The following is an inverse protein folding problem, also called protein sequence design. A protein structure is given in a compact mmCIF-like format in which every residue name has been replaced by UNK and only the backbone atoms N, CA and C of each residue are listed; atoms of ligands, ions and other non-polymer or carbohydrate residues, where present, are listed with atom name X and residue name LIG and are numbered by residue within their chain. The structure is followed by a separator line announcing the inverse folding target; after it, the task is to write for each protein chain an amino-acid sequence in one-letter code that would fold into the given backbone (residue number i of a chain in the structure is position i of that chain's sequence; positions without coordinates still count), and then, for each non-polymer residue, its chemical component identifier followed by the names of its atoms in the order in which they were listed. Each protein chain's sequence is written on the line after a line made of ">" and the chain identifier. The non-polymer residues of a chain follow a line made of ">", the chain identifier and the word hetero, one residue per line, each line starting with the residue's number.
data_IF_674784792529
#
_entry.id   IF_674784792529
#
_cell.length_a   1.000
_cell.length_b   1.000
_cell.length_c   1.000
_cell.angle_alpha   90.00
_cell.angle_beta   90.00
_cell.angle_gamma   90.00
#
_symmetry.space_group_name_H-M   'P 1'
#
loop_
_entity.id
_entity.type
_entity.pdbx_description
1 polymer ?
#
# COMPACT_ATOMS: atom_id res chain seq x y z
N UNK A 1 11.83 1.61 -3.49
CA UNK A 1 12.33 1.73 -2.04
C UNK A 1 13.58 1.73 -2.47
N UNK A 2 14.02 0.53 -2.91
CA UNK A 2 15.73 -0.07 -2.72
C UNK A 2 16.65 1.00 -3.63
N UNK A 3 16.16 1.87 -3.69
CA UNK A 3 16.77 3.26 -4.25
C UNK A 3 17.90 4.26 -2.97
N UNK A 4 16.95 3.68 -2.03
CA UNK A 4 17.52 4.39 -0.73
C UNK A 4 18.91 3.62 0.14
N UNK A 5 18.90 2.50 -0.77
CA UNK A 5 20.15 1.51 -0.19
C UNK A 5 21.24 1.86 -0.80
N UNK A 6 21.26 2.59 -2.03
CA UNK A 6 21.87 3.32 -2.59
C UNK A 6 22.64 4.33 -2.56
N UNK A 7 21.24 5.29 -2.32
CA UNK A 7 21.43 6.75 -1.52
C UNK A 7 20.50 6.65 -0.23
N UNK A 8 21.00 6.90 0.54
CA UNK A 8 20.13 6.96 1.65
C UNK A 8 19.24 8.35 1.97
N UNK A 9 19.75 9.18 1.73
CA UNK A 9 18.76 10.24 1.60
C UNK A 9 17.98 10.76 0.12
N UNK A 10 17.61 9.28 -0.41
CA UNK A 10 16.18 9.67 -0.88
C UNK A 10 15.34 9.53 -0.41
N UNK A 11 13.84 10.19 -0.64
CA UNK A 11 13.06 10.35 -0.21
C UNK A 11 12.25 9.11 0.30
N UNK A 12 11.32 8.98 1.17
CA UNK A 12 10.58 7.37 0.79
C UNK A 12 9.63 7.47 -0.26
N UNK A 13 9.13 6.16 -0.66
CA UNK A 13 8.49 6.11 -1.95
C UNK A 13 6.74 6.78 -1.35
N UNK A 14 6.12 6.06 -0.28
CA UNK A 14 4.85 7.32 0.34
C UNK A 14 5.04 8.49 0.01
N UNK A 15 6.64 9.50 0.31
CA UNK A 15 6.53 10.88 -0.10
C UNK A 15 6.19 11.69 -1.22
N UNK A 16 6.46 10.71 -2.11
CA UNK A 16 7.02 11.30 -3.20
C UNK A 16 5.53 10.66 -4.32
N UNK A 17 4.56 9.91 -3.85
CA UNK A 17 3.53 9.24 -4.64
C UNK A 17 2.72 9.80 -4.90
N UNK A 18 2.09 11.05 -3.98
CA UNK A 18 1.43 12.24 -4.64
C UNK A 18 1.29 12.72 -5.99
N UNK A 19 2.77 13.20 -5.83
CA UNK A 19 3.35 14.08 -6.84
C UNK A 19 3.82 13.78 -8.15
N UNK A 20 4.01 11.86 -7.98
CA UNK A 20 3.75 11.02 -8.91
C UNK A 20 2.28 10.67 -9.63
N UNK A 21 1.63 10.52 -8.50
CA UNK A 21 -0.02 10.18 -9.36
C UNK A 21 -0.40 11.41 -10.17
N UNK A 22 -0.25 12.49 -9.53
CA UNK A 22 -0.78 13.89 -10.08
C UNK A 22 0.06 13.83 -11.55
N UNK A 23 1.42 14.03 -11.79
CA UNK A 23 2.57 13.87 -12.95
C UNK A 23 1.54 12.79 -13.77
N UNK A 24 0.97 11.57 -13.69
CA UNK A 24 0.96 10.43 -14.48
C UNK A 24 -0.85 10.32 -14.43
N UNK A 25 -1.43 11.49 -13.78
CA UNK A 25 -2.91 11.74 -14.37
C UNK A 25 -3.33 11.86 -15.13
N UNK A 26 -4.33 10.58 -16.34
CA UNK A 26 -4.92 10.20 -17.90
C UNK A 26 -3.84 9.70 -18.52
N UNK A 27 -2.34 9.40 -18.09
CA UNK A 27 -1.69 8.87 -19.22
C UNK A 27 -1.75 7.39 -19.46
N UNK A 28 -2.85 6.81 -18.09
CA UNK A 28 -2.94 5.32 -18.11
C UNK A 28 -2.28 4.45 -17.81
N UNK A 29 -0.80 4.97 -17.05
CA UNK A 29 -0.11 3.99 -16.37
C UNK A 29 0.13 4.15 -14.70
N UNK A 30 -0.11 2.60 -14.75
CA UNK A 30 -0.26 2.19 -13.18
C UNK A 30 0.93 2.22 -12.77
N UNK A 31 0.23 2.81 -11.54
CA UNK A 31 1.59 2.81 -9.81
C UNK A 31 1.44 2.05 -9.51
N UNK A 32 2.22 1.56 -9.23
CA UNK A 32 2.50 0.35 -8.22
C UNK A 32 3.46 0.87 -6.59
N UNK A 33 3.16 0.47 -5.68
CA UNK A 33 4.07 1.70 -4.70
C UNK A 33 4.59 -0.01 -3.59
N UNK A 34 5.47 0.49 -3.20
CA UNK A 34 6.72 -0.59 -2.36
C UNK A 34 7.17 0.36 -1.04
N UNK A 35 7.68 -0.16 -0.15
CA UNK A 35 8.45 0.32 1.08
C UNK A 35 7.17 0.24 2.33
N UNK A 36 7.89 -0.67 3.30
CA UNK A 36 7.14 0.08 4.57
C UNK A 36 5.45 -0.58 4.66
N UNK A 37 4.85 -1.05 3.58
CA UNK A 37 3.77 -1.57 3.95
C UNK A 37 3.71 -2.92 4.87
N UNK A 38 2.97 -3.01 5.51
CA UNK A 38 3.04 -3.91 6.69
C UNK A 38 1.21 -4.25 6.76
N UNK A 39 0.26 -3.33 7.11
CA UNK A 39 -1.19 -3.31 7.29
C UNK A 39 -2.09 -3.17 6.38
N UNK A 40 -3.25 -3.65 6.20
CA UNK A 40 -4.46 -3.12 5.56
C UNK A 40 -4.82 -1.43 5.10
N UNK A 41 -4.04 -1.27 6.55
CA UNK A 41 -4.03 0.26 6.88
C UNK A 41 -3.12 0.93 5.78
N UNK A 42 -2.26 0.51 5.71
CA UNK A 42 -0.89 0.79 5.16
C UNK A 42 -1.77 0.91 3.18
N UNK A 43 -2.57 -0.38 3.05
CA UNK A 43 -2.25 -0.13 2.02
C UNK A 43 -3.70 0.55 1.88
N UNK A 44 -4.47 1.32 2.46
CA UNK A 44 -5.72 1.64 2.40
C UNK A 44 -4.70 3.85 2.14
N UNK A 45 -3.74 3.70 2.49
CA UNK A 45 -3.34 4.65 3.07
C UNK A 45 -2.47 5.08 1.32
N UNK A 46 -2.19 3.87 0.83
CA UNK A 46 -1.25 4.11 -0.61
C UNK A 46 -2.41 4.05 -1.29
N UNK A 47 -3.13 3.64 -1.36
CA UNK A 47 -4.22 3.70 -2.47
C UNK A 47 -5.09 5.01 -2.63
N UNK A 48 -5.51 5.68 -1.41
CA UNK A 48 -5.43 7.24 -1.10
C UNK A 48 -4.41 8.33 -1.81
N UNK A 49 -3.48 8.10 -1.51
CA UNK A 49 -2.67 8.51 -2.22
C UNK A 49 -2.25 8.62 -3.65
N UNK A 50 -3.01 7.85 -4.63
CA UNK A 50 -2.89 7.62 -5.29
C UNK A 50 -2.31 6.12 -6.05
N UNK A 51 -2.07 5.45 -5.78
CA UNK A 51 -1.48 4.36 -6.28
C UNK A 51 -2.77 3.15 -6.64
N UNK A 52 -2.28 2.30 -7.71
CA UNK A 52 -2.65 1.72 -7.70
C UNK A 52 -3.25 0.22 -7.25
N UNK A 53 -2.05 -0.21 -7.03
CA UNK A 53 -1.96 -1.22 -6.19
C UNK A 53 -0.84 -0.88 -5.09
N UNK A 54 -0.46 -2.20 -4.40
CA UNK A 54 0.86 -2.06 -3.46
C UNK A 54 1.90 -3.36 -3.35
N UNK A 55 3.12 -3.28 -3.44
CA UNK A 55 3.62 -4.64 -3.08
C UNK A 55 4.34 -4.79 -2.13
N UNK A 56 4.69 -5.90 -1.08
CA UNK A 56 4.67 -6.35 -0.07
C UNK A 56 6.01 -7.50 0.34
N UNK A 57 6.62 -7.23 0.68
CA UNK A 57 8.14 -8.81 0.38
C UNK A 57 8.39 -9.22 2.17
N UNK A 58 8.77 -8.40 2.52
CA UNK A 58 9.70 -9.13 3.77
C UNK A 58 8.23 -9.66 4.77
N UNK A 59 7.16 -8.94 5.21
CA UNK A 59 6.23 -9.54 6.19
C UNK A 59 5.76 -11.18 5.26
N UNK A 60 5.19 -10.83 3.98
CA UNK A 60 5.75 -12.54 3.41
C UNK A 60 6.52 -13.52 3.38
N UNK A 61 7.69 -13.07 3.47
CA UNK A 61 9.05 -13.93 4.25
C UNK A 61 8.43 -14.27 5.48
N UNK A 62 8.39 -13.74 6.62
CA UNK A 62 8.15 -13.39 7.99
C UNK A 62 6.60 -15.07 7.96
N UNK A 63 5.95 -15.03 7.20
CA UNK A 63 4.49 -15.71 7.23
C UNK A 63 4.85 -17.00 6.41
N UNK A 64 5.83 -17.07 5.65
CA UNK A 64 6.11 -18.60 5.09
C UNK A 64 7.15 -18.80 6.22
N UNK A 65 7.85 -18.40 6.46
CA UNK A 65 8.95 -18.74 7.83
C UNK A 65 8.21 -19.37 8.68
N UNK A 66 6.95 -18.78 9.39
CA UNK A 66 6.41 -18.73 10.32
C UNK A 66 5.36 -20.40 10.44
N UNK A 67 4.67 -20.37 9.25
CA UNK A 67 3.85 -21.67 8.90
C UNK A 67 3.53 -21.68 7.16
N UNK A 68 4.43 -21.72 6.33
CA UNK A 68 4.36 -21.48 5.10
C UNK A 68 3.03 -21.56 4.30
N UNK A 69 2.61 -21.86 3.57
CA UNK A 69 1.73 -21.97 2.72
C UNK A 69 0.68 -21.36 3.34
N UNK A 70 0.37 -21.86 4.56
CA UNK A 70 -0.89 -21.18 5.57
C UNK A 70 -0.40 -20.04 5.93
N UNK A 71 0.38 -20.17 6.66
CA UNK A 71 1.18 -18.75 6.62
C UNK A 71 1.08 -16.99 5.88
N UNK A 72 0.67 -17.70 4.68
CA UNK A 72 0.67 -16.29 3.84
C UNK A 72 -0.42 -16.28 3.83
N UNK A 73 -1.82 -17.55 3.84
CA UNK A 73 -2.81 -16.92 3.87
C UNK A 73 -3.58 -16.25 4.92
N UNK A 74 -3.33 -16.62 6.13
CA UNK A 74 -3.50 -15.86 7.80
C UNK A 74 -2.74 -14.62 7.40
N UNK A 75 -1.58 -14.11 6.45
CA UNK A 75 -1.40 -12.51 6.79
C UNK A 75 -2.20 -12.24 5.53
N UNK A 76 -3.00 -12.61 4.10
CA UNK A 76 -3.56 -12.01 3.26
C UNK A 76 -4.67 -11.63 3.58
N UNK A 77 -5.53 -12.91 4.77
CA UNK A 77 -6.49 -12.63 5.30
C UNK A 77 -6.82 -11.42 6.29
N UNK A 78 -5.64 -11.34 7.04
CA UNK A 78 -5.61 -10.23 7.82
C UNK A 78 -5.33 -9.14 6.97
N UNK A 79 -4.56 -9.05 5.82
CA UNK A 79 -4.34 -7.49 5.44
C UNK A 79 -6.06 -7.04 4.93
N UNK A 80 -6.60 -8.19 4.41
CA UNK A 80 -7.87 -7.98 3.92
C UNK A 80 -9.04 -7.63 4.79
N UNK A 81 -8.63 -7.74 5.88
CA UNK A 81 -10.07 -7.84 6.73
C UNK A 81 -9.61 -6.21 7.41
N UNK A 82 -8.45 -6.01 7.65
CA UNK A 82 -7.93 -4.66 7.96
C UNK A 82 -8.23 -3.47 6.40
N UNK A 83 -8.13 -3.82 5.75
CA UNK A 83 -8.56 -3.11 4.85
C UNK A 83 -10.33 -2.87 4.47
N UNK A 84 -10.93 -4.04 4.35
CA UNK A 84 -12.54 -3.93 4.34
C UNK A 84 -12.63 -2.76 5.99
N UNK A 85 -11.81 -3.67 6.96
CA UNK A 85 -12.42 -2.55 7.81
C UNK A 85 -12.15 -1.07 7.87
N UNK A 86 -10.95 -0.24 7.42
CA UNK A 86 -10.34 0.79 7.69
C UNK A 86 -11.88 1.36 6.22
N UNK A 87 -11.93 0.49 5.49
CA UNK A 87 -12.60 1.44 4.04
C UNK A 87 -14.22 1.69 4.54
N UNK A 88 -14.67 0.51 5.71
CA UNK A 88 -16.07 1.11 6.46
C UNK A 88 -16.04 1.89 7.36
N UNK A 89 -14.80 2.34 7.68
CA UNK A 89 -14.93 3.33 9.01
C UNK A 89 -14.87 4.55 8.35
N UNK A 90 -13.68 4.56 7.02
CA UNK A 90 -14.02 5.81 5.97
C UNK A 90 -15.24 6.21 5.24
N UNK A 91 -16.27 4.96 4.90
CA UNK A 91 -17.46 5.32 4.20
C UNK A 91 -16.79 4.84 2.86
N UNK A 92 -15.83 3.92 2.39
CA UNK A 92 -15.93 3.69 1.14
C UNK A 92 -16.45 2.50 0.93
N UNK A 93 -16.76 1.98 0.23
CA UNK A 93 -17.81 0.80 -0.26
C UNK A 93 -16.90 0.10 -1.51
N UNK A 94 -15.98 0.69 -2.43
CA UNK A 94 -15.43 -0.13 -3.23
C UNK A 94 -13.72 0.59 -3.01
N UNK A 95 -12.92 -0.27 -3.50
CA UNK A 95 -11.35 0.05 -4.13
C UNK A 95 -11.23 2.18 -4.21
N UNK A 96 -12.30 1.93 -5.84
CA UNK A 96 -12.53 2.97 -6.40
C UNK A 96 -12.66 4.43 -5.63
N UNK A 97 -14.05 4.23 -4.19
CA UNK A 97 -14.37 5.29 -4.26
C UNK A 97 -13.02 5.64 -2.76
N UNK A 98 -11.55 5.40 -2.67
CA UNK A 98 -10.25 5.55 -1.90
C UNK A 98 -10.57 7.02 -2.61
N UNK A 99 -10.67 7.95 -1.72
CA UNK A 99 -9.80 9.04 -2.42
C UNK A 99 -8.84 9.75 -1.15
N UNK A 100 -8.02 10.68 -1.38
CA UNK A 100 -6.71 11.65 -0.86
C UNK A 100 -7.59 11.95 0.30
N UNK A 101 -8.88 12.61 0.35
CA UNK A 101 -9.52 13.53 1.61
C UNK A 101 -9.94 12.44 2.56
N UNK A 102 -10.06 11.15 2.68
CA UNK A 102 -9.84 10.26 3.76
C UNK A 102 -8.86 10.15 4.46
N UNK A 103 -7.44 10.56 4.18
CA UNK A 103 -5.84 10.60 4.81
C UNK A 103 -5.33 11.93 5.50
N UNK A 104 -5.06 11.84 6.34
CA UNK A 104 -3.94 13.14 6.62
C UNK A 104 -2.91 13.09 6.37
N UNK A 105 -1.84 13.65 6.06
CA UNK A 105 -0.90 13.74 6.15
C UNK A 105 -0.04 15.04 5.66
#
# INVERSE_FOLDING_TARGET
>A
NHGGRVLDQCPATAEVLPEIAEALKGSGVKILVDGGIRTGVDVFKALALGADAVLIARPFVNAIYGAGAEGVQVYVDKLAGELADTMSMCGAHSLAEITRNMVRV
#
